data_IF_614306986097
#
_entry.id   IF_614306986097
#
_cell.length_a   1.000
_cell.length_b   1.000
_cell.length_c   1.000
_cell.angle_alpha   90.00
_cell.angle_beta   90.00
_cell.angle_gamma   90.00
#
_symmetry.space_group_name_H-M   'P 1'
#
loop_
_entity.id
_entity.type
_entity.pdbx_description
1 polymer ?
#
# COMPACT_ATOMS: atom_id res chain seq x y z
N UNK A 1 -16.77 -1.13 4.15
CA UNK A 1 -17.17 -2.46 3.98
C UNK A 1 -16.53 -2.38 5.82
N UNK A 2 -16.45 -3.92 6.60
CA UNK A 2 -15.93 -4.21 7.93
C UNK A 2 -14.51 -4.07 8.13
N UNK A 3 -14.23 -3.95 9.61
CA UNK A 3 -12.88 -3.91 10.18
C UNK A 3 -12.43 -5.62 10.11
N UNK A 4 -11.18 -5.92 9.59
CA UNK A 4 -10.36 -7.15 10.12
C UNK A 4 -9.68 -6.28 11.38
N UNK A 5 -9.44 -7.09 12.47
CA UNK A 5 -8.67 -7.00 13.40
C UNK A 5 -7.92 -8.30 14.31
N UNK A 6 -6.68 -8.58 13.89
CA UNK A 6 -5.84 -9.70 14.28
C UNK A 6 -5.07 -9.09 15.51
N UNK A 7 -5.32 -9.94 16.64
CA UNK A 7 -3.78 -9.78 17.73
C UNK A 7 -3.68 -11.28 18.24
N UNK A 8 -2.23 -11.20 17.98
CA UNK A 8 -1.66 -12.92 18.00
C UNK A 8 -0.35 -12.63 18.40
N UNK A 9 0.29 -13.79 19.12
CA UNK A 9 2.01 -13.74 19.50
C UNK A 9 2.53 -14.05 17.86
N UNK A 10 1.71 -14.58 17.40
CA UNK A 10 2.49 -15.06 15.80
C UNK A 10 1.41 -14.70 14.59
N UNK A 11 1.72 -14.35 13.52
CA UNK A 11 0.45 -14.06 12.57
C UNK A 11 1.85 -14.52 11.18
N UNK A 12 0.66 -15.44 10.62
CA UNK A 12 1.30 -16.44 9.22
C UNK A 12 0.70 -16.16 8.23
N UNK A 13 0.72 -15.78 6.76
CA UNK A 13 0.19 -15.77 5.61
C UNK A 13 0.70 -16.30 4.69
N UNK A 14 0.58 -17.54 4.25
CA UNK A 14 1.04 -18.25 2.99
C UNK A 14 0.20 -19.10 1.92
N UNK A 15 1.02 -19.21 0.94
CA UNK A 15 0.35 -20.01 0.03
C UNK A 15 -0.60 -19.11 -1.05
N UNK A 16 -0.63 -17.86 -1.36
CA UNK A 16 -1.44 -17.13 -1.81
C UNK A 16 -2.55 -16.34 -1.00
N UNK A 17 -3.07 -16.96 0.27
CA UNK A 17 -3.77 -16.46 1.25
C UNK A 17 -3.65 -14.99 1.44
N UNK A 18 -5.27 -13.97 1.69
CA UNK A 18 -5.23 -13.08 2.10
C UNK A 18 -6.07 -12.77 3.24
N UNK A 19 -5.02 -11.58 3.85
CA UNK A 19 -6.06 -10.82 4.73
C UNK A 19 -7.05 -9.49 4.04
N UNK A 20 -8.14 -9.60 4.21
CA UNK A 20 -8.79 -8.52 3.36
C UNK A 20 -9.93 -7.99 3.74
N UNK A 21 -10.32 -6.23 3.27
CA UNK A 21 -11.05 -5.57 3.50
C UNK A 21 -11.61 -4.76 2.15
N UNK A 22 -12.73 -5.89 1.44
CA UNK A 22 -13.15 -5.54 -0.28
C UNK A 22 -13.79 -4.78 -0.04
N UNK A 23 -14.49 -4.15 -0.84
CA UNK A 23 -15.91 -3.56 -1.58
C UNK A 23 -16.11 -3.35 -2.61
N UNK A 24 -16.70 -3.43 -3.87
CA UNK A 24 -17.15 -2.83 -4.50
C UNK A 24 -17.44 -1.25 -4.93
N UNK A 25 -18.53 -0.77 -4.07
CA UNK A 25 -19.02 0.62 -4.48
C UNK A 25 -19.38 1.32 -3.17
N UNK A 26 -18.43 1.60 -2.15
CA UNK A 26 -18.44 1.85 -0.85
C UNK A 26 -16.92 1.78 -0.42
N UNK A 27 -16.61 2.53 0.69
CA UNK A 27 -15.67 3.02 1.42
C UNK A 27 -15.16 1.30 2.01
N UNK A 28 -14.12 0.82 1.16
CA UNK A 28 -13.10 -0.01 2.19
C UNK A 28 -12.97 0.05 3.66
N UNK A 29 -12.79 -0.89 4.57
CA UNK A 29 -12.48 -0.91 5.85
C UNK A 29 -11.19 -1.06 6.16
N UNK A 30 -10.90 -0.62 7.58
CA UNK A 30 -9.38 -1.16 8.35
C UNK A 30 -9.35 -2.65 8.40
N UNK A 31 -7.97 -2.83 7.93
CA UNK A 31 -7.46 -3.64 8.41
C UNK A 31 -6.03 -3.29 9.68
N UNK A 32 -6.17 -4.05 10.84
CA UNK A 32 -5.36 -4.18 12.03
C UNK A 32 -4.35 -5.19 12.47
N UNK A 33 -3.41 -5.18 11.96
CA UNK A 33 -2.23 -6.50 12.88
C UNK A 33 -1.70 -6.25 14.15
N UNK A 34 -1.58 -6.55 14.93
CA UNK A 34 -0.81 -6.56 15.97
C UNK A 34 -0.34 -8.16 16.51
N UNK A 35 1.20 -8.08 16.17
CA UNK A 35 1.77 -9.54 16.50
C UNK A 35 3.25 -9.17 17.13
N UNK A 36 3.61 -10.46 17.90
CA UNK A 36 5.22 -10.18 18.10
C UNK A 36 5.59 -10.71 16.77
N UNK A 37 5.29 -11.16 15.98
CA UNK A 37 5.78 -11.73 14.71
C UNK A 37 4.82 -11.86 13.61
N UNK A 38 4.91 -11.19 12.29
CA UNK A 38 4.05 -11.17 10.88
C UNK A 38 5.27 -12.20 10.20
N UNK A 39 4.44 -13.19 9.71
CA UNK A 39 5.47 -13.77 8.35
C UNK A 39 4.18 -13.37 7.00
N UNK A 40 4.30 -12.95 5.66
CA UNK A 40 3.70 -13.23 4.77
C UNK A 40 4.95 -13.71 3.53
N UNK A 41 4.37 -15.24 3.03
CA UNK A 41 4.98 -15.40 2.27
C UNK A 41 3.91 -15.74 1.07
N UNK A 42 4.28 -15.06 -0.19
CA UNK A 42 3.66 -15.18 -1.22
C UNK A 42 1.87 -15.20 -0.97
N UNK A 43 1.62 -14.12 -0.38
CA UNK A 43 0.39 -13.65 0.80
C UNK A 43 -0.09 -12.66 0.27
N UNK A 44 -1.38 -11.79 0.35
CA UNK A 44 -1.31 -10.56 1.05
C UNK A 44 -2.37 -9.99 2.19
N UNK A 45 -2.07 -8.68 2.49
CA UNK A 45 -2.48 -8.21 3.21
C UNK A 45 -3.26 -6.79 2.39
N UNK A 46 -4.52 -6.65 2.62
CA UNK A 46 -5.31 -5.77 1.54
C UNK A 46 -6.56 -5.01 2.17
N UNK A 47 -6.16 -3.65 1.93
CA UNK A 47 -7.66 -2.98 1.51
C UNK A 47 -7.87 -2.41 0.17
N UNK A 48 -9.18 -2.78 -0.38
CA UNK A 48 -9.18 -2.11 -1.67
C UNK A 48 -11.14 -1.75 -2.15
N UNK A 49 -11.06 -0.98 -3.06
CA UNK A 49 -12.49 -0.46 -3.80
C UNK A 49 -12.46 -0.66 -5.28
N UNK A 50 -13.54 -1.21 -5.67
CA UNK A 50 -13.67 -1.75 -7.31
C UNK A 50 -14.48 -0.77 -8.04
N UNK A 51 -15.03 -0.04 -7.08
CA UNK A 51 -15.93 1.32 -7.62
C UNK A 51 -15.89 2.35 -7.00
N UNK A 52 -16.95 3.51 -7.16
CA UNK A 52 -16.90 4.58 -6.02
C UNK A 52 -16.46 4.28 -4.60
N UNK A 53 -15.41 5.26 -3.60
CA UNK A 53 -15.56 4.69 -2.52
C UNK A 53 -13.97 5.16 -2.18
N UNK A 54 -13.47 4.81 -1.09
CA UNK A 54 -12.13 5.18 -0.63
C UNK A 54 -11.37 3.79 -0.41
N UNK A 55 -10.32 3.65 -0.65
CA UNK A 55 -9.68 2.59 -0.34
C UNK A 55 -9.72 2.82 1.31
N UNK A 56 -9.66 1.15 2.27
CA UNK A 56 -8.86 1.59 3.50
C UNK A 56 -7.87 1.60 3.81
N UNK A 57 -7.54 1.82 5.38
CA UNK A 57 -6.24 1.84 6.32
C UNK A 57 -5.66 0.54 6.61
N UNK A 58 -4.77 0.17 5.90
CA UNK A 58 -3.82 -1.16 6.66
C UNK A 58 -3.09 -0.55 7.99
N UNK A 59 -3.16 -1.19 8.93
CA UNK A 59 -2.22 -0.85 9.90
C UNK A 59 -1.87 -2.01 10.92
N UNK A 60 -0.01 -2.17 10.91
CA UNK A 60 0.62 -3.47 11.35
C UNK A 60 1.59 -2.78 12.23
N UNK A 61 1.32 -3.20 13.38
CA UNK A 61 2.66 -3.11 14.76
C UNK A 61 2.61 -4.54 14.87
N UNK A 62 3.93 -4.50 14.52
CA UNK A 62 4.79 -5.87 15.41
C UNK A 62 6.15 -5.58 15.53
N UNK A 63 6.41 -6.85 16.32
CA UNK A 63 8.33 -7.00 17.09
C UNK A 63 8.67 -7.43 15.68
N UNK A 64 8.33 -8.19 14.44
CA UNK A 64 9.04 -8.18 13.54
C UNK A 64 8.29 -8.68 11.90
N UNK A 65 8.93 -8.21 11.39
CA UNK A 65 7.85 -8.65 10.03
C UNK A 65 8.80 -9.20 9.04
N UNK A 66 8.38 -10.40 8.13
CA UNK A 66 8.76 -10.93 7.08
C UNK A 66 8.36 -10.99 6.06
N UNK A 67 8.55 -10.13 4.73
CA UNK A 67 7.43 -10.05 3.47
C UNK A 67 8.58 -10.77 2.37
N UNK A 68 8.16 -12.04 1.43
CA UNK A 68 8.78 -12.71 1.09
C UNK A 68 7.82 -13.51 0.05
N UNK A 69 8.60 -13.71 -1.17
CA UNK A 69 8.33 -14.82 -2.42
C UNK A 69 7.03 -13.62 -3.10
N UNK A 70 6.65 -12.76 -3.12
CA UNK A 70 5.94 -11.91 -3.86
C UNK A 70 4.81 -11.43 -3.15
N UNK A 71 5.01 -11.49 -1.47
CA UNK A 71 4.01 -11.16 -0.33
C UNK A 71 3.60 -9.36 -0.68
N UNK A 72 2.40 -8.86 -0.34
CA UNK A 72 2.08 -7.59 -0.72
C UNK A 72 0.97 -7.01 0.32
N UNK A 73 1.64 -6.13 0.92
CA UNK A 73 0.66 -5.23 1.94
C UNK A 73 0.47 -3.85 1.20
N UNK A 74 -1.41 -4.02 1.15
CA UNK A 74 -1.53 -3.03 -0.22
C UNK A 74 -2.83 -2.10 0.42
N UNK A 75 -2.85 -0.56 0.24
CA UNK A 75 -4.40 -0.40 0.27
C UNK A 75 -4.57 -0.07 -1.48
N UNK A 76 -5.68 0.30 -1.99
CA UNK A 76 -5.84 0.45 -3.16
C UNK A 76 -7.28 1.12 -3.73
N UNK A 77 -7.24 1.94 -4.61
CA UNK A 77 -8.25 2.39 -5.51
C UNK A 77 -8.69 1.73 -6.79
N UNK A 78 -9.14 0.47 -7.24
CA UNK A 78 -8.88 -0.13 -8.54
C UNK A 78 -10.04 0.21 -9.51
N UNK A 79 -10.81 1.67 -9.30
CA UNK A 79 -11.82 1.79 -10.63
C UNK A 79 -11.48 2.62 -10.97
N UNK A 80 -10.81 2.81 -12.83
CA UNK A 80 -10.75 3.96 -13.60
C UNK A 80 -11.48 5.13 -13.60
N UNK A 81 -13.05 5.06 -12.84
CA UNK A 81 -13.64 5.76 -13.08
C UNK A 81 -13.75 7.27 -12.49
N UNK A 82 -14.28 8.09 -12.67
CA UNK A 82 -13.80 9.78 -12.60
C UNK A 82 -14.70 10.06 -11.09
N UNK A 83 -15.48 9.01 -10.76
CA UNK A 83 -15.90 8.76 -9.21
C UNK A 83 -14.76 8.18 -8.08
N UNK A 84 -13.48 7.12 -8.97
CA UNK A 84 -13.06 6.81 -8.03
C UNK A 84 -12.22 7.27 -7.00
N UNK A 85 -12.61 7.12 -5.59
CA UNK A 85 -11.91 7.83 -4.29
C UNK A 85 -10.71 7.58 -4.05
N UNK A 86 -10.28 8.44 -2.73
CA UNK A 86 -8.53 7.94 -2.83
C UNK A 86 -8.08 6.90 -2.45
N UNK A 87 -6.86 6.45 -2.46
CA UNK A 87 -6.63 5.05 -1.84
C UNK A 87 -6.22 5.39 -0.21
N UNK A 88 -6.06 4.09 0.42
CA UNK A 88 -6.01 4.18 1.98
C UNK A 88 -4.62 4.04 2.60
N UNK A 89 -4.09 4.78 3.27
CA UNK A 89 -2.90 5.05 4.25
C UNK A 89 -2.47 3.45 4.46
N UNK A 90 -0.66 3.02 4.42
CA UNK A 90 -0.23 2.17 4.82
C UNK A 90 0.51 2.21 5.72
N UNK A 91 0.34 1.83 7.06
CA UNK A 91 1.14 2.57 8.31
C UNK A 91 1.81 0.84 8.94
N UNK A 92 3.21 1.04 9.38
CA UNK A 92 4.08 -0.16 9.34
C UNK A 92 4.63 0.17 10.61
N UNK A 93 4.61 -0.06 11.84
CA UNK A 93 5.64 -0.26 12.80
C UNK A 93 6.02 -1.53 13.13
N UNK A 94 7.15 -1.71 13.48
CA UNK A 94 8.12 -2.83 13.56
C UNK A 94 9.82 -2.76 14.28
N UNK A 95 9.91 -3.42 15.35
CA UNK A 95 11.62 -3.42 15.53
C UNK A 95 12.45 -3.75 14.40
N UNK A 96 11.83 -4.70 13.50
CA UNK A 96 12.33 -4.98 12.30
C UNK A 96 11.76 -5.10 11.57
N UNK A 97 12.00 -5.20 9.90
CA UNK A 97 11.15 -5.30 8.68
C UNK A 97 12.36 -5.90 7.96
N UNK A 98 12.01 -6.64 7.15
CA UNK A 98 12.75 -8.06 6.14
C UNK A 98 11.85 -8.16 5.25
N UNK A 99 12.41 -7.73 3.86
CA UNK A 99 11.46 -7.56 2.32
C UNK A 99 12.52 -8.11 1.65
N UNK A 100 11.94 -9.42 1.04
CA UNK A 100 12.45 -10.22 0.22
C UNK A 100 11.44 -10.75 -1.14
N UNK A 101 11.63 -9.71 -2.56
CA UNK A 101 10.84 -9.82 -3.41
C UNK A 101 8.98 -10.09 -2.77
N UNK A 102 9.42 -8.34 -2.26
CA UNK A 102 7.96 -8.15 -1.72
C UNK A 102 6.98 -6.61 -2.53
N UNK A 103 5.82 -6.39 -1.92
CA UNK A 103 5.98 -4.93 -2.12
C UNK A 103 4.99 -4.50 -1.04
N UNK A 104 5.17 -3.15 -0.79
CA UNK A 104 4.28 -2.68 0.03
C UNK A 104 3.72 -1.24 -1.00
N UNK A 105 2.22 -1.15 -0.81
CA UNK A 105 2.08 -0.15 -1.80
C UNK A 105 0.67 0.63 -1.31
N UNK A 106 0.48 1.92 -2.06
CA UNK A 106 -0.61 2.64 -1.87
C UNK A 106 -1.17 3.11 -3.10
N UNK A 107 -2.23 2.69 -4.14
CA UNK A 107 -2.27 3.06 -5.06
C UNK A 107 -3.69 3.01 -5.49
N UNK A 108 -3.97 4.57 -6.53
CA UNK A 108 -5.30 4.53 -7.43
C UNK A 108 -4.88 4.32 -8.96
N UNK A 109 -6.00 4.01 -9.53
CA UNK A 109 -6.14 3.81 -10.70
C UNK A 109 -6.77 4.73 -11.35
N UNK A 110 -7.82 5.75 -10.80
CA UNK A 110 -8.42 6.48 -10.86
C UNK A 110 -8.31 8.31 -10.76
N UNK A 111 -9.05 8.88 -10.77
CA UNK A 111 -9.05 10.63 -10.34
C UNK A 111 -8.84 10.69 -9.10
N UNK A 112 -8.94 9.57 -8.05
CA UNK A 112 -8.84 9.90 -6.61
C UNK A 112 -7.08 9.82 -6.15
N UNK A 113 -6.43 10.59 -4.69
CA UNK A 113 -4.54 10.54 -4.87
C UNK A 113 -4.70 8.74 -4.34
N UNK A 114 -3.70 8.40 -4.61
CA UNK A 114 -2.75 7.56 -3.65
C UNK A 114 -2.68 8.45 -1.90
N UNK A 115 -2.23 7.21 -1.43
CA UNK A 115 -2.09 7.73 0.01
C UNK A 115 -0.70 7.59 0.77
N UNK A 116 -0.43 8.40 1.74
CA UNK A 116 0.47 7.88 2.42
C UNK A 116 1.16 6.57 3.17
N UNK A 117 2.90 5.83 2.76
CA UNK A 117 2.88 5.11 3.32
C UNK A 117 4.18 5.15 4.26
N UNK A 118 3.94 4.70 5.68
CA UNK A 118 4.63 5.55 6.77
C UNK A 118 4.83 3.82 7.38
N UNK A 119 6.04 3.76 7.24
CA UNK A 119 6.78 2.81 7.84
C UNK A 119 8.25 3.14 8.83
N UNK A 120 7.65 3.10 10.48
CA UNK A 120 8.55 3.83 11.20
C UNK A 120 9.12 1.66 11.66
N UNK A 121 10.68 2.07 11.82
CA UNK A 121 11.21 0.24 12.28
C UNK A 121 12.71 0.75 13.08
N UNK A 122 12.84 -0.07 13.26
CA UNK A 122 14.34 -0.15 13.99
C UNK A 122 15.43 -0.46 12.90
N UNK A 123 15.21 -1.94 12.51
CA UNK A 123 16.24 -2.16 11.04
C UNK A 123 15.51 -2.51 9.84
N UNK A 124 15.43 -2.14 8.50
CA UNK A 124 14.80 -2.59 7.41
C UNK A 124 16.22 -3.07 6.51
N UNK A 125 15.55 -4.32 5.68
CA UNK A 125 16.55 -4.88 4.44
C UNK A 125 15.41 -5.00 3.47
N UNK A 126 15.38 -4.08 2.20
CA UNK A 126 15.30 -4.70 1.39
C UNK A 126 16.14 -5.21 0.37
N UNK A 127 15.74 -6.15 -0.43
CA UNK A 127 16.07 -7.27 -1.37
C UNK A 127 15.32 -7.98 -2.22
N UNK A 128 16.49 -8.20 -3.91
CA UNK A 128 15.25 -8.77 -4.58
C UNK A 128 14.15 -8.01 -5.56
N UNK A 129 14.17 -7.06 -5.32
CA UNK A 129 13.28 -6.59 -6.45
C UNK A 129 12.34 -6.19 -5.40
N UNK A 130 12.13 -6.01 -3.96
CA UNK A 130 11.30 -5.47 -3.57
C UNK A 130 10.87 -3.90 -3.79
N UNK A 131 9.66 -3.66 -3.39
CA UNK A 131 9.22 -2.43 -3.48
C UNK A 131 8.11 -1.43 -2.36
N UNK A 132 8.70 -0.35 -2.25
CA UNK A 132 7.70 0.43 -1.36
C UNK A 132 7.26 1.41 -1.99
N UNK A 133 6.12 1.92 -2.40
CA UNK A 133 5.67 3.09 -3.56
C UNK A 133 4.40 3.42 -3.19
N UNK A 134 3.98 4.41 -3.28
CA UNK A 134 2.24 5.18 -3.43
C UNK A 134 2.64 5.72 -4.84
N UNK A 135 1.50 5.23 -5.49
CA UNK A 135 0.78 5.86 -7.07
C UNK A 135 -0.76 6.25 -7.69
N UNK A 136 -0.42 7.00 -8.29
CA UNK A 136 -1.23 7.24 -9.01
C UNK A 136 -1.61 7.11 -10.69
N UNK A 137 -2.03 5.50 -10.76
CA UNK A 137 -1.53 5.48 -12.19
C UNK A 137 -2.72 5.46 -13.09
N UNK A 138 -3.38 6.52 -13.17
CA UNK A 138 -4.42 6.76 -14.27
C UNK A 138 -3.90 6.56 -15.36
N UNK A 139 -4.32 5.81 -16.29
CA UNK A 139 -4.43 5.91 -17.82
C UNK A 139 -5.49 5.25 -18.49
N UNK A 140 -5.93 6.83 -18.83
CA UNK A 140 -7.34 6.76 -19.39
C UNK A 140 -6.61 7.24 -20.99
N UNK A 141 -6.79 6.86 -22.02
CA UNK A 141 -6.32 6.62 -23.12
C UNK A 141 -7.02 7.52 -24.09
N UNK A 142 -8.53 8.46 -23.25
CA UNK A 142 -9.46 9.00 -24.20
C UNK A 142 -9.26 10.28 -23.33
N UNK A 143 -8.43 10.85 -22.56
CA UNK A 143 -8.71 12.02 -22.13
C UNK A 143 -7.45 13.16 -22.69
N UNK A 144 -8.36 14.02 -23.17
CA UNK A 144 -7.46 15.22 -24.11
C UNK A 144 -7.01 16.08 -22.90
N UNK A 145 -5.89 16.08 -22.52
CA UNK A 145 -5.39 16.83 -21.78
C UNK A 145 -5.48 18.53 -21.58
N UNK A 146 -5.82 18.55 -22.86
CA UNK A 146 -6.39 19.98 -23.12
C UNK A 146 -7.84 20.37 -22.90
N UNK A 147 -8.78 19.92 -22.76
CA UNK A 147 -9.97 20.02 -22.60
C UNK A 147 -10.08 20.72 -20.63
N UNK A 148 -10.51 22.01 -20.68
CA UNK A 148 -10.49 22.62 -19.16
C UNK A 148 -11.71 21.86 -18.79
N UNK A 149 -12.42 20.88 -19.07
CA UNK A 149 -12.99 20.15 -18.24
C UNK A 149 -13.04 19.07 -17.26
N UNK A 150 -12.04 18.42 -17.87
CA UNK A 150 -11.29 17.37 -17.11
C UNK A 150 -10.96 17.47 -15.98
N UNK A 151 -11.51 16.35 -14.50
CA UNK A 151 -10.64 16.07 -13.38
C UNK A 151 -9.19 15.67 -13.96
N UNK A 152 -8.07 16.88 -13.16
CA UNK A 152 -6.67 16.27 -13.14
C UNK A 152 -6.58 15.05 -12.56
N UNK A 153 -5.68 14.02 -12.70
CA UNK A 153 -5.81 12.44 -12.68
C UNK A 153 -5.15 13.33 -10.74
N UNK A 154 -5.06 11.70 -9.86
CA UNK A 154 -4.83 11.78 -8.66
C UNK A 154 -3.17 12.18 -8.50
N UNK A 155 -2.84 12.57 -7.32
CA UNK A 155 -2.00 12.69 -6.99
C UNK A 155 -0.62 11.14 -6.75
N UNK A 156 0.48 11.23 -6.44
CA UNK A 156 0.94 10.41 -5.71
C UNK A 156 1.19 10.76 -3.95
N UNK A 157 0.87 9.95 -3.17
CA UNK A 157 0.92 10.09 -1.94
C UNK A 157 2.43 10.23 -1.33
N UNK A 158 3.20 10.50 0.00
CA UNK A 158 4.22 10.91 0.35
C UNK A 158 4.78 9.05 1.29
N UNK A 159 6.34 8.51 0.15
CA UNK A 159 6.45 7.57 1.38
C UNK A 159 7.65 8.13 2.48
N UNK A 160 7.11 7.84 3.54
CA UNK A 160 8.03 7.79 4.74
C UNK A 160 8.62 6.79 5.61
N UNK A 161 10.03 6.60 5.58
CA UNK A 161 10.64 5.40 6.14
C UNK A 161 11.73 5.98 7.38
N UNK A 162 11.39 5.56 8.45
CA UNK A 162 12.01 5.75 9.29
C UNK A 162 13.08 4.53 10.09
N UNK A 163 13.92 4.35 9.96
CA UNK A 163 14.87 3.51 10.95
C UNK A 163 16.04 3.92 11.72
N UNK A 164 15.57 3.51 12.52
CA UNK A 164 16.44 4.42 13.58
C UNK A 164 17.72 3.16 13.82
N UNK A 165 17.88 2.16 13.87
CA UNK A 165 19.18 1.11 13.86
C UNK A 165 19.94 0.94 12.19
N UNK A 166 19.26 1.08 11.47
CA UNK A 166 19.78 0.71 10.29
C UNK A 166 18.92 0.28 8.83
N UNK A 167 19.42 0.56 7.75
CA UNK A 167 18.82 0.23 6.51
C UNK A 167 19.61 -0.37 5.63
N UNK A 168 19.21 -0.85 4.96
CA UNK A 168 20.14 -1.72 3.89
C UNK A 168 18.76 -2.24 2.78
N UNK A 169 19.47 -1.81 1.28
CA UNK A 169 18.39 -2.21 0.26
C UNK A 169 19.67 -2.66 -0.77
N UNK A 170 19.15 -3.81 -1.49
CA UNK A 170 19.79 -4.74 -2.72
C UNK A 170 18.82 -4.30 -3.49
N UNK A 171 18.91 -4.38 -5.05
CA UNK A 171 17.79 -4.23 -6.17
C UNK A 171 16.94 -4.19 -5.89
N UNK A 172 15.92 -2.96 -4.99
CA UNK A 172 15.10 -2.47 -4.62
C UNK A 172 14.49 -1.04 -4.99
N UNK A 173 13.42 -0.75 -4.74
CA UNK A 173 12.40 0.35 -5.03
C UNK A 173 12.23 1.21 -3.56
N UNK A 174 12.02 2.42 -3.51
CA UNK A 174 11.70 2.87 -2.61
C UNK A 174 10.99 4.70 -3.67
N UNK A 175 9.55 4.43 -3.94
CA UNK A 175 9.07 5.27 -4.78
C UNK A 175 7.87 5.74 -4.48
N UNK A 176 7.65 7.65 -5.08
CA UNK A 176 6.23 7.55 -5.62
C UNK A 176 6.18 8.10 -6.77
N UNK A 177 4.92 7.67 -7.43
CA UNK A 177 4.42 8.21 -9.16
C UNK A 177 3.41 8.86 -9.11
N UNK A 178 3.25 9.43 -10.10
CA UNK A 178 1.86 10.10 -10.45
C UNK A 178 1.82 10.06 -12.27
N UNK A 179 0.88 9.58 -13.08
CA UNK A 179 0.84 9.08 -14.34
C UNK A 179 0.89 10.48 -15.24
N UNK A 180 0.54 11.70 -14.71
CA UNK A 180 0.28 13.07 -15.29
C UNK A 180 0.32 14.16 -13.88
N UNK A 181 0.26 13.90 -13.16
CA UNK A 181 0.63 15.47 -11.17
C UNK A 181 1.81 14.72 -10.67
N UNK A 182 1.76 15.62 -9.80
CA UNK A 182 2.64 15.97 -9.33
C UNK A 182 3.12 14.48 -8.03
N UNK A 183 4.37 13.51 -8.23
CA UNK A 183 4.64 12.96 -7.52
C UNK A 183 4.50 12.77 -5.85
N UNK A 184 4.88 12.31 -5.03
CA UNK A 184 4.87 12.55 -3.53
C UNK A 184 6.03 12.85 -3.28
N UNK A 185 6.35 12.70 -1.58
CA UNK A 185 7.90 13.10 -1.69
C UNK A 185 8.54 11.83 -0.73
N UNK A 186 9.80 11.15 -0.72
CA UNK A 186 9.83 9.92 0.09
C UNK A 186 10.97 10.40 1.41
#
# INVERSE_FOLDING_TARGET
AGKVKIEADSVSISGRSSIASQVFAADAGKVTITADQLTVDNGSIETSTSGVGQGGEVVINVGSATLVNGAAISSSTLSPDVSAGDAGQVVITASSLNMNNATISSSTSGIGNASSITVNVGTVTLSNGSQIRSASTRTDPGINFNDDTTEPPGRAGNVTLTATGGFASDASTIATSAAANHGGDI
#
